data_IF_535230897760
#
_entry.id   IF_535230897760
#
_cell.length_a   1.000
_cell.length_b   1.000
_cell.length_c   1.000
_cell.angle_alpha   90.00
_cell.angle_beta   90.00
_cell.angle_gamma   90.00
#
_symmetry.space_group_name_H-M   'P 1'
#
loop_
_entity.id
_entity.type
_entity.pdbx_description
1 polymer ?
#
# COMPACT_ATOMS: atom_id res chain seq x y z
N UNK A 1 18.51 -9.98 -15.99
CA UNK A 1 18.80 -8.36 -15.62
C UNK A 1 17.59 -8.34 -15.04
N UNK A 2 17.60 -8.00 -13.53
CA UNK A 2 16.95 -7.86 -12.29
C UNK A 2 15.85 -6.92 -12.84
N UNK A 3 14.73 -6.76 -12.82
CA UNK A 3 13.92 -5.98 -12.70
C UNK A 3 14.17 -5.23 -11.13
N UNK A 4 15.22 -4.01 -11.53
CA UNK A 4 15.60 -3.57 -9.90
C UNK A 4 14.92 -1.93 -9.88
N UNK A 5 14.23 -1.82 -10.53
CA UNK A 5 13.49 0.12 -10.28
C UNK A 5 12.09 -0.27 -9.90
N UNK A 6 11.78 -1.04 -10.48
CA UNK A 6 10.08 -1.53 -10.47
C UNK A 6 9.76 -1.73 -8.73
N UNK A 7 10.86 -2.94 -8.66
CA UNK A 7 10.14 -3.39 -7.05
C UNK A 7 10.83 -2.56 -6.37
N UNK A 8 12.04 -1.62 -6.77
CA UNK A 8 12.51 -0.93 -5.32
C UNK A 8 11.21 0.52 -5.20
N UNK A 9 10.44 0.91 -6.41
CA UNK A 9 9.52 1.80 -6.00
C UNK A 9 8.21 1.56 -5.66
N UNK A 10 8.41 0.42 -5.99
CA UNK A 10 7.00 -0.67 -6.15
C UNK A 10 7.40 -1.48 -4.27
N UNK A 11 8.05 -1.72 -4.17
CA UNK A 11 8.45 -2.25 -2.80
C UNK A 11 8.34 -1.46 -1.86
N UNK A 12 8.77 -0.17 -1.79
CA UNK A 12 8.52 1.20 -1.25
C UNK A 12 7.21 1.46 -1.03
N UNK A 13 6.32 2.07 -2.04
CA UNK A 13 5.24 2.06 -1.82
C UNK A 13 4.36 0.95 -1.44
N UNK A 14 4.31 -0.17 -1.92
CA UNK A 14 3.94 -1.32 -1.85
C UNK A 14 4.29 -1.63 -0.18
N UNK A 15 5.46 -1.62 0.50
CA UNK A 15 5.71 -1.52 2.11
C UNK A 15 5.15 -0.73 2.70
N UNK A 16 4.93 0.55 2.38
CA UNK A 16 4.26 1.78 3.28
C UNK A 16 2.73 1.37 2.86
N UNK A 17 2.19 0.45 1.78
CA UNK A 17 0.95 0.13 1.79
C UNK A 17 0.28 -1.47 2.35
N UNK A 18 1.17 -2.04 2.44
CA UNK A 18 1.39 -3.54 2.66
C UNK A 18 1.53 -3.35 4.59
N UNK A 19 2.25 -2.35 4.76
CA UNK A 19 2.86 -2.03 6.32
C UNK A 19 1.69 -1.29 6.81
N UNK A 20 0.79 -0.78 5.82
CA UNK A 20 -0.68 0.08 6.08
C UNK A 20 -2.03 -0.74 6.15
N UNK A 21 -1.94 -1.81 5.39
CA UNK A 21 -2.93 -2.99 5.26
C UNK A 21 -4.22 -2.15 4.62
N UNK A 22 -3.79 -1.07 3.78
CA UNK A 22 -5.25 -0.47 3.02
C UNK A 22 -5.71 -1.24 2.06
N UNK A 23 -5.16 -2.22 1.29
CA UNK A 23 -5.51 -2.83 -0.10
C UNK A 23 -6.81 -3.74 0.29
N UNK A 24 -7.39 -3.95 1.89
CA UNK A 24 -8.33 -5.19 1.64
C UNK A 24 -9.37 -5.69 2.62
N UNK A 25 -9.37 -4.56 3.61
CA UNK A 25 -9.98 -4.25 4.86
C UNK A 25 -12.08 -4.74 4.53
N UNK A 26 -12.44 -5.63 4.67
CA UNK A 26 -14.02 -5.06 4.56
C UNK A 26 -14.75 -3.71 5.18
N UNK A 27 -15.61 -3.00 4.33
CA UNK A 27 -16.25 -2.46 5.17
C UNK A 27 -16.81 -2.32 6.23
N UNK A 28 -16.61 -3.77 6.95
CA UNK A 28 -17.11 -3.72 8.37
C UNK A 28 -16.69 -3.33 9.37
N UNK A 29 -17.51 -2.22 10.28
CA UNK A 29 -16.84 -1.31 11.38
C UNK A 29 -16.30 -2.61 12.55
N UNK A 30 -14.77 -2.47 12.76
CA UNK A 30 -14.27 -3.20 13.41
C UNK A 30 -14.68 -3.51 15.21
N UNK A 31 -15.05 -4.40 15.52
CA UNK A 31 -15.59 -5.01 17.06
C UNK A 31 -14.89 -3.88 17.90
N UNK A 32 -15.71 -2.87 18.93
CA UNK A 32 -15.18 -2.12 20.09
C UNK A 32 -13.67 -3.07 20.65
N UNK A 33 -12.90 -3.01 20.77
CA UNK A 33 -11.52 -3.50 21.78
C UNK A 33 -11.36 -2.56 23.01
N UNK A 34 -11.15 -3.08 23.99
CA UNK A 34 -11.03 -2.04 25.51
C UNK A 34 -9.63 -2.61 25.97
N UNK A 35 -8.78 -3.80 25.28
CA UNK A 35 -7.59 -4.30 26.00
C UNK A 35 -6.50 -5.17 25.04
N UNK A 36 -5.51 -4.93 25.31
CA UNK A 36 -4.21 -5.72 24.16
C UNK A 36 -5.13 -6.94 24.14
N UNK A 37 -5.86 -7.79 24.60
CA UNK A 37 -5.64 -8.97 24.75
C UNK A 37 -7.36 -9.08 23.76
N UNK A 38 -8.20 -8.33 23.52
CA UNK A 38 -9.07 -8.16 22.43
C UNK A 38 -8.71 -7.75 20.94
N UNK A 39 -7.22 -6.97 20.87
CA UNK A 39 -6.88 -6.22 19.78
C UNK A 39 -6.03 -7.71 18.89
N UNK A 40 -5.25 -8.83 20.20
CA UNK A 40 -4.68 -9.60 19.34
C UNK A 40 -5.83 -10.76 19.15
N UNK A 41 -7.00 -11.18 19.77
CA UNK A 41 -7.80 -11.91 19.45
C UNK A 41 -8.84 -11.20 18.35
N UNK A 42 -9.22 -10.92 17.79
CA UNK A 42 -9.59 -10.02 16.80
C UNK A 42 -9.04 -9.09 15.66
N UNK A 43 -8.02 -9.35 15.00
CA UNK A 43 -6.69 -8.91 13.95
C UNK A 43 -7.90 -8.55 12.48
N UNK A 44 -7.07 -7.18 11.78
CA UNK A 44 -7.41 -6.79 10.73
C UNK A 44 -6.83 -7.82 9.96
N UNK A 45 -7.58 -8.07 8.80
CA UNK A 45 -6.86 -9.71 7.63
C UNK A 45 -5.79 -9.17 6.86
N UNK A 46 -5.37 -8.39 6.93
CA UNK A 46 -4.02 -7.95 5.85
C UNK A 46 -2.98 -8.91 5.56
N UNK A 47 -2.78 -9.48 5.07
CA UNK A 47 -1.33 -10.56 4.84
C UNK A 47 -0.24 -9.38 5.24
N UNK A 48 0.58 -8.75 5.17
CA UNK A 48 1.55 -7.81 5.57
C UNK A 48 0.98 -7.28 7.33
N UNK A 49 0.33 -7.24 7.95
CA UNK A 49 -0.12 -7.14 8.64
C UNK A 49 -0.30 -8.69 10.15
N UNK A 50 -0.50 -9.37 9.50
CA UNK A 50 -0.16 -10.97 9.99
C UNK A 50 0.92 -11.05 10.26
N UNK A 51 1.90 -10.88 9.51
CA UNK A 51 3.44 -11.53 9.80
C UNK A 51 3.79 -10.34 10.62
N UNK A 52 3.17 -9.15 11.13
CA UNK A 52 4.02 -8.26 12.11
C UNK A 52 3.25 -8.49 13.12
N UNK A 53 1.49 -8.65 13.22
CA UNK A 53 0.87 -9.87 14.39
C UNK A 53 1.38 -10.83 14.76
N UNK A 54 1.74 -11.87 13.88
CA UNK A 54 2.42 -12.99 14.73
C UNK A 54 3.64 -12.86 15.57
N UNK A 55 4.39 -11.91 15.08
CA UNK A 55 5.34 -11.47 15.93
C UNK A 55 4.83 -10.85 17.23
N UNK A 56 4.30 -9.84 17.11
CA UNK A 56 3.46 -9.26 18.46
C UNK A 56 2.51 -10.00 19.00
N UNK A 57 1.92 -11.32 18.71
CA UNK A 57 1.00 -12.32 19.41
C UNK A 57 2.35 -13.39 20.45
N UNK A 58 3.34 -13.92 19.72
CA UNK A 58 4.60 -14.60 20.23
C UNK A 58 5.25 -13.82 21.62
N UNK A 59 5.56 -12.59 20.98
CA UNK A 59 5.72 -11.83 22.33
C UNK A 59 5.04 -11.46 23.25
N UNK A 60 3.46 -11.18 23.10
CA UNK A 60 2.93 -10.96 24.04
C UNK A 60 2.57 -11.72 25.00
N UNK A 61 2.68 -13.04 24.48
CA UNK A 61 1.85 -14.32 25.28
C UNK A 61 3.17 -14.80 25.80
N UNK A 62 4.49 -14.51 25.25
CA UNK A 62 5.63 -14.14 26.37
C UNK A 62 5.43 -13.68 27.70
N UNK A 63 5.38 -12.35 27.36
CA UNK A 63 5.14 -11.05 27.96
C UNK A 63 3.89 -11.66 29.15
N UNK A 64 2.51 -11.91 28.81
CA UNK A 64 1.80 -12.88 29.60
C UNK A 64 2.31 -13.97 30.76
N UNK A 65 3.36 -14.84 29.77
CA UNK A 65 3.53 -15.92 30.69
C UNK A 65 4.82 -15.85 31.64
N UNK A 66 5.03 -14.36 32.05
CA UNK A 66 5.90 -13.74 32.56
C UNK A 66 7.41 -14.36 32.09
N UNK A 67 7.98 -14.96 30.87
CA UNK A 67 9.23 -15.16 30.39
C UNK A 67 10.00 -14.05 29.43
N UNK A 68 9.03 -12.56 29.08
CA UNK A 68 9.90 -11.48 28.51
C UNK A 68 9.46 -10.64 28.78
N UNK A 69 10.03 -9.35 28.83
CA UNK A 69 9.32 -8.15 29.09
C UNK A 69 9.12 -7.60 27.85
N UNK A 70 7.95 -6.55 27.54
CA UNK A 70 7.80 -5.73 26.55
C UNK A 70 9.00 -4.67 25.84
N UNK A 71 9.88 -4.73 26.73
CA UNK A 71 11.65 -3.63 26.80
C UNK A 71 12.08 -4.48 25.32
N UNK A 72 12.17 -6.13 25.53
CA UNK A 72 12.92 -6.60 24.16
C UNK A 72 11.64 -6.61 23.03
N UNK A 73 10.50 -6.37 22.98
CA UNK A 73 9.94 -5.77 21.95
C UNK A 73 9.42 -4.57 21.40
N UNK A 74 10.55 -3.37 21.59
CA UNK A 74 10.67 -1.95 21.22
C UNK A 74 9.77 -1.13 20.69
N UNK A 75 9.18 -1.72 19.54
CA UNK A 75 8.48 -1.55 18.74
C UNK A 75 7.27 -2.03 18.35
N UNK A 76 6.77 -2.40 19.45
CA UNK A 76 4.98 -2.91 19.81
C UNK A 76 3.80 -1.79 18.96
N UNK A 77 4.31 -0.78 20.27
CA UNK A 77 2.79 0.10 19.98
C UNK A 77 3.31 0.72 18.37
N UNK A 78 4.00 0.67 17.57
CA UNK A 78 4.32 1.21 16.15
C UNK A 78 3.17 0.20 15.42
N UNK A 79 4.02 -1.43 16.08
CA UNK A 79 3.38 -2.01 15.29
C UNK A 79 1.48 -2.32 15.93
N UNK A 80 1.21 -1.94 16.87
CA UNK A 80 0.00 -2.57 17.39
C UNK A 80 -0.71 -1.26 16.18
N UNK A 81 -0.56 0.10 16.55
CA UNK A 81 -1.23 1.16 15.91
C UNK A 81 -1.31 1.06 14.04
N UNK A 82 -0.43 0.40 13.59
CA UNK A 82 -0.25 0.56 11.95
C UNK A 82 -0.77 -1.15 11.79
N UNK A 83 -1.27 -2.42 12.60
CA UNK A 83 -2.01 -3.22 12.32
C UNK A 83 -3.01 -3.34 12.85
N UNK A 84 -3.55 -2.98 13.22
CA UNK A 84 -5.27 -2.88 14.18
C UNK A 84 -5.85 -1.71 14.53
N UNK A 85 -5.10 -0.55 14.73
CA UNK A 85 -5.95 0.47 14.92
C UNK A 85 -6.28 1.61 14.12
N UNK A 86 -5.75 1.55 12.62
CA UNK A 86 -6.34 2.29 11.87
C UNK A 86 -7.37 2.75 11.59
N UNK A 87 -8.54 1.69 12.03
CA UNK A 87 -9.83 2.15 11.80
C UNK A 87 -10.75 2.35 12.58
N UNK A 88 -9.94 2.72 13.99
CA UNK A 88 -10.42 2.63 15.29
C UNK A 88 -10.32 4.15 15.84
N UNK A 89 -11.54 4.61 16.29
CA UNK A 89 -12.08 5.38 16.98
C UNK A 89 -10.48 6.08 17.98
N UNK A 90 -9.95 6.96 17.94
CA UNK A 90 -9.03 7.58 19.28
C UNK A 90 -8.99 7.22 20.90
N UNK A 91 -10.40 7.48 21.24
CA UNK A 91 -10.49 6.87 22.45
C UNK A 91 -10.98 5.60 22.85
N UNK A 92 -10.04 4.58 21.69
CA UNK A 92 -9.77 3.03 21.68
C UNK A 92 -8.30 2.91 21.74
N UNK A 93 -7.92 4.22 21.20
CA UNK A 93 -6.36 4.01 20.60
C UNK A 93 -5.55 4.39 21.27
N UNK A 94 -5.71 5.77 22.40
CA UNK A 94 -5.11 6.04 22.95
C UNK A 94 -4.87 4.90 24.54
N UNK A 95 -5.89 4.81 25.28
CA UNK A 95 -5.68 3.45 26.14
C UNK A 95 -5.15 2.32 26.13
N UNK A 96 -4.62 1.90 25.07
CA UNK A 96 -4.07 0.74 24.72
C UNK A 96 -2.68 1.33 24.65
N UNK A 97 -2.31 2.53 23.94
CA UNK A 97 -0.74 2.59 24.23
C UNK A 97 -0.41 3.08 25.50
N UNK A 98 -1.02 3.61 26.09
CA UNK A 98 -1.01 3.58 27.64
C UNK A 98 -1.02 2.44 28.23
N UNK A 99 -1.20 1.36 28.08
CA UNK A 99 -1.30 -0.21 28.91
C UNK A 99 0.16 -0.19 28.59
N UNK A 100 0.33 -0.27 26.66
CA UNK A 100 1.65 -0.72 26.27
C UNK A 100 2.83 -0.31 27.03
N UNK A 101 2.79 1.04 27.28
CA UNK A 101 3.78 2.00 27.50
C UNK A 101 3.88 1.43 29.42
N UNK A 102 2.81 1.22 30.18
CA UNK A 102 2.87 1.28 31.49
C UNK A 102 3.47 -0.27 31.36
N UNK A 103 3.65 -1.05 30.52
CA UNK A 103 4.15 -2.66 30.64
C UNK A 103 5.70 -2.70 30.22
N UNK A 104 5.80 -1.39 30.05
CA UNK A 104 7.54 -0.99 29.32
C UNK A 104 7.58 -1.40 28.03
N UNK A 105 6.96 -0.94 26.97
CA UNK A 105 7.22 -0.58 25.50
C UNK A 105 7.49 0.64 25.14
N UNK A 106 8.51 0.73 24.61
CA UNK A 106 9.60 1.48 24.13
C UNK A 106 8.17 2.17 22.73
N UNK A 107 7.33 3.64 23.44
CA UNK A 107 6.84 4.14 22.57
C UNK A 107 7.51 5.08 21.35
N UNK A 108 8.46 5.54 21.61
CA UNK A 108 9.73 6.25 21.32
C UNK A 108 10.33 5.10 19.85
N UNK A 109 10.60 3.95 20.08
CA UNK A 109 11.06 3.16 18.99
C UNK A 109 10.42 2.69 17.47
N UNK A 110 11.24 2.97 16.91
CA UNK A 110 10.78 2.40 14.91
C UNK A 110 10.64 1.15 15.01
N UNK A 111 9.98 0.96 13.72
CA UNK A 111 9.70 -0.67 13.46
C UNK A 111 10.75 -0.46 12.09
N UNK A 112 12.03 -1.58 12.61
CA UNK A 112 12.98 -2.07 11.83
C UNK A 112 13.09 -2.15 10.33
N UNK A 113 11.94 -2.40 9.83
CA UNK A 113 11.68 -2.37 8.47
C UNK A 113 11.84 -1.34 7.94
N UNK A 114 10.90 -0.50 8.28
CA UNK A 114 10.38 0.74 7.40
C UNK A 114 10.55 1.92 8.19
N UNK A 115 11.24 1.84 9.32
CA UNK A 115 11.38 2.99 10.35
C UNK A 115 10.30 3.78 10.84
N UNK A 116 8.57 3.32 10.67
CA UNK A 116 7.89 3.96 11.02
C UNK A 116 8.15 3.65 12.78
N UNK A 117 6.95 4.56 13.02
CA UNK A 117 7.02 4.98 14.58
C UNK A 117 5.40 5.11 15.07
N UNK A 118 5.14 5.08 15.93
CA UNK A 118 3.85 5.37 16.86
C UNK A 118 3.11 6.47 15.75
N UNK A 119 4.13 7.46 16.05
CA UNK A 119 3.02 8.66 15.42
C UNK A 119 2.71 8.70 13.64
N UNK A 120 3.43 7.96 13.34
CA UNK A 120 3.11 7.71 11.66
C UNK A 120 1.74 6.85 11.82
N UNK A 121 1.32 5.94 12.73
CA UNK A 121 0.60 5.59 12.29
C UNK A 121 -0.67 6.12 13.21
N UNK A 122 -0.38 6.98 14.51
CA UNK A 122 -1.56 7.61 15.07
C UNK A 122 -1.80 9.12 13.81
N UNK A 123 -0.73 9.46 13.25
CA UNK A 123 -1.75 10.33 12.17
C UNK A 123 -1.91 9.69 11.26
N UNK A 124 -2.12 8.58 10.54
CA UNK A 124 -2.55 7.48 9.51
C UNK A 124 -4.11 7.12 10.34
N UNK A 125 -4.02 7.37 11.15
CA UNK A 125 -5.58 7.08 12.25
C UNK A 125 -6.09 7.67 12.10
N UNK A 126 -5.99 9.53 12.47
CA UNK A 126 -6.66 10.54 12.87
C UNK A 126 -6.32 10.72 14.45
N UNK A 127 -5.86 9.84 15.16
CA UNK A 127 -5.68 10.00 16.58
C UNK A 127 -5.16 10.98 17.41
N UNK A 128 -5.93 12.26 17.62
CA UNK A 128 -5.46 13.29 17.80
C UNK A 128 -4.67 13.39 18.97
N UNK A 129 -5.73 13.27 19.73
CA UNK A 129 -5.52 13.28 21.77
C UNK A 129 -4.32 11.97 21.59
N UNK A 130 -4.34 10.97 20.78
CA UNK A 130 -2.60 9.84 20.95
C UNK A 130 -1.60 10.46 20.15
N UNK A 131 -1.84 11.49 19.25
CA UNK A 131 -0.48 12.19 18.76
C UNK A 131 -0.28 13.38 19.78
N UNK A 132 -1.07 13.93 20.66
CA UNK A 132 -0.97 14.67 21.62
C UNK A 132 0.12 14.06 22.93
N UNK A 133 -0.43 12.99 23.32
CA UNK A 133 0.40 12.04 24.36
C UNK A 133 1.47 11.44 23.88
N UNK A 134 1.53 10.76 22.48
CA UNK A 134 2.94 10.94 22.16
C UNK A 134 4.06 12.15 21.94
N UNK A 135 3.64 13.19 21.84
CA UNK A 135 4.60 14.23 21.84
C UNK A 135 4.93 14.46 23.39
N UNK A 136 4.15 14.25 24.48
CA UNK A 136 4.21 14.39 25.68
C UNK A 136 5.53 13.11 26.07
N UNK A 137 5.30 11.91 25.34
CA UNK A 137 6.02 11.45 25.97
C UNK A 137 7.93 11.48 24.95
N UNK A 138 7.85 12.53 23.80
CA UNK A 138 8.78 12.84 23.74
C UNK A 138 9.05 12.61 22.11
N UNK A 139 7.67 11.77 21.24
CA UNK A 139 8.10 11.07 19.90
C UNK A 139 7.75 12.63 18.84
N UNK A 140 8.60 13.01 18.18
CA UNK A 140 8.37 13.88 17.14
C UNK A 140 7.25 13.69 16.11
N UNK A 141 6.53 14.96 15.65
CA UNK A 141 5.77 14.91 14.76
C UNK A 141 6.41 15.19 13.66
N UNK A 142 7.93 15.67 13.71
CA UNK A 142 8.19 15.80 11.95
C UNK A 142 9.50 14.58 12.09
N UNK A 143 8.99 13.30 12.78
CA UNK A 143 10.15 11.96 12.40
C UNK A 143 9.93 11.87 11.15
N UNK A 144 10.91 11.02 10.88
CA UNK A 144 10.68 10.66 8.98
C UNK A 144 11.26 8.91 9.49
N UNK A 145 10.62 8.34 8.82
CA UNK A 145 10.68 6.48 8.09
C UNK A 145 11.90 6.32 7.02
N UNK A 146 12.28 5.45 6.92
CA UNK A 146 13.45 4.79 6.27
C UNK A 146 13.31 5.49 4.98
N UNK A 147 12.02 6.03 4.29
CA UNK A 147 11.55 6.46 3.31
C UNK A 147 11.75 8.11 3.36
N UNK A 148 11.68 8.68 3.86
CA UNK A 148 11.65 9.71 4.64
C UNK A 148 10.19 10.47 4.65
N UNK A 149 9.41 9.50 5.04
CA UNK A 149 8.02 9.87 4.94
C UNK A 149 7.68 10.31 6.64
N UNK A 150 6.76 11.39 6.24
CA UNK A 150 6.19 12.14 7.48
C UNK A 150 5.04 11.72 8.27
N UNK A 151 4.53 11.65 9.93
CA UNK A 151 3.42 11.69 10.15
C UNK A 151 2.03 12.56 9.56
N UNK A 152 2.74 14.00 8.64
CA UNK A 152 1.70 14.90 7.93
C UNK A 152 1.41 13.91 6.73
N UNK A 153 2.35 13.12 5.73
CA UNK A 153 2.39 12.70 4.30
C UNK A 153 1.30 11.04 5.03
N UNK A 154 1.68 10.74 6.33
CA UNK A 154 0.65 9.34 6.26
C UNK A 154 -0.99 9.94 7.34
N UNK A 155 -0.83 10.88 7.65
CA UNK A 155 -1.98 12.13 7.57
C UNK A 155 -3.41 11.85 6.26
N UNK A 156 -2.35 12.62 5.36
CA UNK A 156 -2.60 13.04 3.75
C UNK A 156 -3.08 11.57 3.38
N UNK A 157 -2.62 10.84 3.19
CA UNK A 157 -2.82 9.13 3.14
C UNK A 157 -4.04 8.44 3.40
N UNK A 158 -3.90 8.53 4.86
CA UNK A 158 -5.25 8.40 5.39
C UNK A 158 -6.52 9.06 5.55
N UNK A 159 -6.44 10.52 4.45
CA UNK A 159 -7.32 10.66 4.01
C UNK A 159 -7.93 12.16 5.91
N UNK A 160 -7.31 11.73 6.33
CA UNK A 160 -7.44 12.45 8.02
C UNK A 160 -7.20 13.98 7.71
N UNK A 161 -8.45 14.74 7.09
CA UNK A 161 -7.95 16.33 6.67
C UNK A 161 -7.67 17.42 8.29
N UNK A 162 -8.38 17.26 9.85
CA UNK A 162 -8.37 17.90 10.96
C UNK A 162 -6.60 17.68 11.11
N UNK A 163 -6.23 16.31 11.30
CA UNK A 163 -4.80 15.92 11.52
C UNK A 163 -3.90 16.44 10.64
N UNK A 164 -3.99 16.52 9.50
CA UNK A 164 -3.24 17.12 8.07
C UNK A 164 -3.17 18.67 8.61
N UNK A 165 -4.51 19.44 8.63
CA UNK A 165 -4.60 21.03 8.87
C UNK A 165 -3.61 21.14 10.43
N UNK A 166 -3.22 20.27 11.33
CA UNK A 166 -2.87 20.10 12.54
C UNK A 166 -1.16 20.45 12.20
N UNK A 167 -0.50 19.17 11.18
CA UNK A 167 0.47 18.96 11.59
C UNK A 167 1.06 19.63 10.50
N UNK A 168 0.16 20.26 9.30
CA UNK A 168 1.00 21.30 8.34
C UNK A 168 0.16 23.02 8.72
N UNK A 169 0.54 23.20 9.89
CA UNK A 169 0.36 24.59 10.74
C UNK A 169 1.30 25.70 10.00
N UNK A 170 2.33 25.19 9.57
CA UNK A 170 3.42 26.16 9.23
C UNK A 170 3.75 25.71 7.63
N UNK A 171 4.51 26.67 7.07
CA UNK A 171 4.62 27.10 5.79
C UNK A 171 5.96 25.60 5.16
N UNK A 172 6.47 25.61 6.06
CA UNK A 172 7.75 24.71 6.02
C UNK A 172 7.17 22.93 5.66
N UNK A 173 6.13 22.84 6.90
CA UNK A 173 5.50 21.68 6.91
C UNK A 173 5.03 20.94 5.34
N UNK A 174 4.36 22.42 4.75
CA UNK A 174 3.62 22.19 3.51
C UNK A 174 4.67 21.59 2.83
N UNK A 175 6.04 22.08 2.34
CA UNK A 175 6.98 21.64 1.28
C UNK A 175 7.58 20.50 1.50
N UNK A 176 6.93 19.87 3.05
CA UNK A 176 8.25 18.70 3.28
C UNK A 176 8.36 17.59 1.77
N UNK A 177 9.20 16.91 1.82
CA UNK A 177 9.71 15.62 0.42
C UNK A 177 10.15 14.62 1.19
N UNK A 178 9.44 13.34 0.69
CA UNK A 178 10.20 12.05 0.97
C UNK A 178 11.43 12.19 0.04
N UNK A 179 12.37 10.79 0.47
CA UNK A 179 13.15 10.35 -0.57
C UNK A 179 13.12 10.67 -1.83
N UNK A 180 11.81 10.17 -2.38
CA UNK A 180 11.55 10.45 -3.84
C UNK A 180 11.36 11.60 -4.31
N UNK A 181 11.63 12.67 -3.45
CA UNK A 181 10.69 14.15 -3.70
C UNK A 181 9.52 13.76 -3.49
N UNK A 182 8.26 12.89 -3.58
CA UNK A 182 7.10 13.07 -3.17
C UNK A 182 6.56 14.26 -2.15
N UNK A 183 5.60 14.64 -2.01
CA UNK A 183 4.91 15.72 -0.93
C UNK A 183 3.48 15.51 -0.76
N UNK A 184 2.95 16.49 -0.34
CA UNK A 184 1.77 15.58 0.83
C UNK A 184 0.23 15.29 0.16
N UNK A 185 0.47 16.26 -1.45
CA UNK A 185 -0.33 16.15 -2.61
C UNK A 185 -0.44 14.64 -3.35
N UNK A 186 0.62 14.17 -3.34
CA UNK A 186 0.89 12.67 -3.62
C UNK A 186 0.48 11.83 -2.80
N UNK A 187 0.50 11.96 -1.51
CA UNK A 187 -0.04 10.79 0.06
C UNK A 187 -1.63 11.19 -0.14
N UNK A 188 -2.01 12.71 -0.58
CA UNK A 188 -3.51 12.55 -0.24
C UNK A 188 -4.14 11.45 -1.95
N UNK A 189 -3.68 12.07 -2.89
CA UNK A 189 -3.86 11.17 -3.89
C UNK A 189 -3.71 9.75 -4.44
N UNK A 190 -2.34 9.34 -3.39
CA UNK A 190 -2.77 7.99 -3.23
C UNK A 190 -3.84 6.93 -2.13
N UNK A 191 -3.83 7.90 -1.14
CA UNK A 191 -4.99 7.45 -0.23
C UNK A 191 -6.39 8.02 -0.81
N UNK A 192 -6.72 8.24 -1.98
CA UNK A 192 -7.88 8.71 -2.58
C UNK A 192 -8.54 10.01 -2.25
N UNK A 193 -8.20 11.09 -1.28
CA UNK A 193 -8.88 12.15 -0.11
C UNK A 193 -8.91 13.49 -0.93
N UNK A 194 -9.60 13.77 -2.15
CA UNK A 194 -10.46 14.45 -2.45
C UNK A 194 -10.34 15.98 -0.80
N UNK A 195 -10.57 15.83 -0.37
CA UNK A 195 -10.43 16.74 1.04
C UNK A 195 -9.61 17.00 1.44
N UNK A 196 -8.26 16.11 1.57
CA UNK A 196 -7.25 16.83 1.74
C UNK A 196 -6.35 17.57 0.31
N UNK A 197 -6.58 16.70 -0.89
CA UNK A 197 -6.10 17.61 -1.82
C UNK A 197 -6.59 18.86 -2.10
N UNK A 198 -7.85 19.11 -1.26
CA UNK A 198 -8.44 20.92 -1.91
C UNK A 198 -7.94 21.25 -0.67
N UNK A 199 -7.74 20.82 0.14
CA UNK A 199 -7.27 21.89 1.41
C UNK A 199 -5.22 21.94 0.92
N UNK A 200 -4.86 21.13 0.80
CA UNK A 200 -3.29 21.46 -0.23
C UNK A 200 -3.26 22.53 -1.07
N UNK A 201 -4.24 22.53 -1.88
CA UNK A 201 -4.46 23.28 -3.26
C UNK A 201 -4.96 24.55 -2.33
N UNK A 202 -5.55 24.69 -1.55
CA UNK A 202 -5.94 26.30 -0.70
C UNK A 202 -4.94 26.54 -0.03
N UNK A 203 -3.84 25.87 0.44
CA UNK A 203 -2.95 26.72 0.72
C UNK A 203 -2.05 26.49 0.21
N UNK A 204 -2.12 26.82 -0.99
CA UNK A 204 -1.25 27.28 -2.29
C UNK A 204 0.12 26.08 -2.81
N UNK A 205 -0.25 24.60 -2.89
CA UNK A 205 0.24 23.94 -3.28
C UNK A 205 0.32 23.44 -4.66
N UNK A 206 0.89 23.57 -5.33
CA UNK A 206 1.33 22.67 -7.45
C UNK A 206 0.74 21.24 -6.44
N UNK A 207 -0.92 20.93 -6.82
CA UNK A 207 -1.21 19.62 -6.40
C UNK A 207 -1.46 18.92 -7.52
N UNK A 208 -0.49 19.59 -8.86
CA UNK A 208 0.04 18.35 -10.23
C UNK A 208 1.35 18.51 -10.27
N UNK A 209 1.92 18.72 -9.68
CA UNK A 209 3.80 19.11 -9.74
C UNK A 209 3.65 17.87 -9.26
N UNK A 210 4.69 17.16 -10.36
CA UNK A 210 5.51 15.76 -10.34
C UNK A 210 6.29 15.79 -9.32
N UNK A 211 6.73 14.40 -8.68
CA UNK A 211 7.98 14.14 -7.76
C UNK A 211 9.26 14.87 -8.16
N UNK A 212 9.92 15.64 -7.73
CA UNK A 212 11.26 16.39 -7.87
C UNK A 212 12.66 15.42 -8.49
N UNK A 213 12.16 13.92 -7.63
CA UNK A 213 13.54 13.00 -8.00
C UNK A 213 13.19 11.90 -8.86
N UNK A 214 13.48 11.32 -9.30
CA UNK A 214 13.88 10.13 -9.94
C UNK A 214 12.87 9.98 -10.94
N UNK A 215 12.25 10.87 -11.55
CA UNK A 215 11.49 10.79 -12.19
C UNK A 215 9.70 9.87 -11.78
N UNK A 216 9.83 10.49 -10.87
CA UNK A 216 8.66 9.48 -9.53
C UNK A 216 6.93 9.79 -10.08
N UNK A 217 6.98 10.05 -11.44
CA UNK A 217 5.07 10.35 -11.55
C UNK A 217 5.05 11.76 -11.14
N UNK A 218 3.57 11.46 -12.15
CA UNK A 218 2.47 12.22 -11.07
C UNK A 218 1.21 11.76 -10.60
N UNK A 219 0.81 12.98 -9.06
CA UNK A 219 -0.14 12.88 -8.48
C UNK A 219 -1.18 11.63 -8.96
N UNK A 220 -1.59 11.90 -10.37
CA UNK A 220 -3.13 11.34 -11.31
C UNK A 220 -3.04 10.02 -11.13
N UNK A 221 -1.48 9.38 -11.14
CA UNK A 221 -1.19 8.26 -11.67
C UNK A 221 -1.57 7.47 -10.26
N UNK A 222 -1.09 7.89 -9.27
CA UNK A 222 -1.36 7.20 -7.84
C UNK A 222 -2.87 7.69 -7.65
N UNK A 223 -3.76 8.64 -7.85
CA UNK A 223 -4.78 8.64 -7.79
C UNK A 223 -5.85 7.22 -8.49
N UNK A 224 -5.09 6.98 -9.29
CA UNK A 224 -5.55 6.15 -10.15
C UNK A 224 -5.60 4.59 -8.94
N UNK A 225 -4.75 4.21 -8.79
CA UNK A 225 -4.48 3.36 -8.02
C UNK A 225 -5.42 3.36 -6.70
N UNK A 226 -5.85 4.33 -6.20
CA UNK A 226 -6.70 4.41 -5.09
C UNK A 226 -8.09 4.02 -5.63
N UNK A 227 -8.02 4.02 -6.84
CA UNK A 227 -9.89 4.42 -7.13
C UNK A 227 -10.60 5.05 -7.29
N UNK A 228 -9.90 6.04 -6.68
CA UNK A 228 -10.49 7.70 -6.52
C UNK A 228 -11.01 8.54 -7.34
N UNK A 229 -11.76 8.16 -8.72
CA UNK A 229 -12.62 8.82 -9.87
C UNK A 229 -12.95 10.50 -9.35
N UNK A 230 -13.29 10.87 -8.02
CA UNK A 230 -13.20 11.99 -7.85
C UNK A 230 -12.01 12.83 -7.55
N UNK A 231 -10.50 12.06 -7.45
CA UNK A 231 -9.32 12.72 -6.79
C UNK A 231 -8.90 12.98 -8.75
N UNK A 232 -9.20 11.99 -9.43
CA UNK A 232 -8.68 11.85 -10.88
C UNK A 232 -9.05 12.76 -11.43
N UNK A 233 -10.56 13.34 -11.43
CA UNK A 233 -11.26 14.18 -12.20
C UNK A 233 -11.06 15.88 -11.68
N UNK A 234 -10.37 15.98 -10.05
CA UNK A 234 -9.98 16.98 -9.93
C UNK A 234 -9.18 17.51 -9.95
N UNK A 235 -7.98 16.20 -10.25
CA UNK A 235 -6.52 16.73 -10.42
C UNK A 235 -6.62 17.04 -12.42
N UNK A 236 -7.36 16.17 -13.15
CA UNK A 236 -7.75 16.90 -14.43
C UNK A 236 -8.03 18.34 -14.72
N UNK A 237 -9.06 18.86 -14.19
CA UNK A 237 -9.75 20.21 -13.80
C UNK A 237 -8.51 21.15 -13.29
N UNK A 238 -7.64 20.72 -12.93
CA UNK A 238 -6.48 21.41 -12.81
C UNK A 238 -5.16 21.47 -13.39
N UNK A 239 -5.99 20.36 -14.85
CA UNK A 239 -4.62 20.14 -15.79
C UNK A 239 -3.49 19.50 -16.00
N UNK A 240 -3.98 18.32 -14.93
CA UNK A 240 -3.25 16.97 -15.25
C UNK A 240 -3.10 16.50 -16.41
N UNK A 241 -2.00 15.64 -16.36
CA UNK A 241 -2.02 14.84 -18.28
C UNK A 241 -2.70 13.61 -17.63
N UNK A 242 -3.86 13.15 -18.08
CA UNK A 242 -4.20 11.54 -17.70
C UNK A 242 -3.42 10.49 -18.51
N UNK A 243 -2.95 11.13 -19.26
CA UNK A 243 -1.84 10.25 -20.40
C UNK A 243 -0.44 9.83 -19.32
N UNK A 244 0.04 10.66 -18.64
CA UNK A 244 1.33 10.76 -17.88
C UNK A 244 1.84 9.21 -17.12
N UNK A 245 3.03 9.01 -17.32
CA UNK A 245 3.50 7.83 -17.13
C UNK A 245 4.66 8.11 -16.23
N UNK A 246 4.93 7.30 -15.78
CA UNK A 246 6.20 7.24 -14.52
C UNK A 246 7.70 6.99 -15.32
N UNK A 247 8.56 7.05 -15.21
CA UNK A 247 9.88 6.71 -15.88
C UNK A 247 10.03 5.32 -16.61
N UNK A 248 9.23 4.26 -15.90
CA UNK A 248 9.41 3.10 -16.56
C UNK A 248 8.39 3.12 -17.49
N UNK A 249 7.51 3.95 -17.70
CA UNK A 249 6.27 3.92 -18.70
C UNK A 249 5.09 3.51 -18.40
N UNK A 250 4.62 3.45 -17.01
CA UNK A 250 3.57 2.99 -15.98
C UNK A 250 2.59 4.18 -15.95
N UNK A 251 1.63 4.41 -16.31
CA UNK A 251 0.40 5.05 -16.50
C UNK A 251 -0.95 4.55 -15.39
N UNK A 252 -1.65 5.18 -15.90
CA UNK A 252 -2.66 5.43 -14.51
C UNK A 252 -3.20 4.25 -14.99
N UNK A 253 -3.70 3.63 -15.69
CA UNK A 253 -4.32 2.49 -16.53
C UNK A 253 -4.13 1.10 -15.51
N UNK A 254 -2.19 0.87 -16.10
CA UNK A 254 -1.91 0.22 -15.02
C UNK A 254 -1.58 -0.07 -13.85
N UNK A 255 -1.39 1.14 -12.58
CA UNK A 255 -2.00 1.77 -11.60
C UNK A 255 -3.58 1.01 -11.16
N UNK A 256 -4.57 1.60 -12.10
CA UNK A 256 -5.54 1.10 -11.54
C UNK A 256 -5.98 -0.51 -11.45
N UNK A 257 -5.24 -0.91 -12.29
CA UNK A 257 -5.06 -2.42 -12.19
C UNK A 257 -4.73 -2.97 -11.55
N UNK A 258 -2.99 -2.63 -11.02
CA UNK A 258 -2.35 -3.12 -9.99
C UNK A 258 -3.27 -2.89 -8.50
N UNK A 259 -3.91 -1.52 -8.35
CA UNK A 259 -4.59 -1.64 -6.92
C UNK A 259 -5.96 -2.23 -7.27
N UNK A 260 -6.16 -2.84 -8.36
CA UNK A 260 -7.76 -3.38 -7.89
C UNK A 260 -8.71 -2.87 -8.63
N UNK A 261 -8.73 -1.61 -8.90
CA UNK A 261 -9.62 -0.68 -9.07
C UNK A 261 -10.52 -0.57 -10.86
N UNK A 262 -11.54 -1.88 -10.85
CA UNK A 262 -12.39 -2.02 -11.79
C UNK A 262 -13.09 -0.91 -11.95
N UNK A 263 -13.69 -0.03 -11.24
CA UNK A 263 -14.36 0.70 -11.92
C UNK A 263 -13.58 1.95 -12.20
N UNK A 264 -12.38 2.14 -12.14
CA UNK A 264 -11.48 2.97 -12.27
C UNK A 264 -10.68 2.87 -13.34
N UNK A 265 -10.74 1.68 -13.94
CA UNK A 265 -10.08 0.82 -15.11
C UNK A 265 -11.16 1.20 -16.17
N UNK A 266 -12.24 1.04 -16.43
CA UNK A 266 -13.80 1.17 -16.82
C UNK A 266 -13.89 2.54 -17.08
N UNK A 267 -13.36 3.59 -16.07
CA UNK A 267 -14.01 5.01 -16.23
C UNK A 267 -12.67 5.56 -17.34
N UNK A 268 -11.42 4.83 -16.85
CA UNK A 268 -10.27 5.29 -17.86
C UNK A 268 -10.46 4.78 -19.11
N UNK A 269 -11.28 3.55 -19.45
CA UNK A 269 -11.19 3.26 -20.72
C UNK A 269 -12.50 3.96 -21.78
N UNK A 270 -13.73 4.57 -20.54
CA UNK A 270 -14.19 5.54 -21.50
C UNK A 270 -13.58 6.82 -21.95
N UNK A 271 -12.70 7.04 -21.28
CA UNK A 271 -11.94 8.24 -21.54
C UNK A 271 -10.96 8.32 -22.49
N UNK A 272 -10.64 7.04 -23.05
CA UNK A 272 -9.85 6.62 -24.60
C UNK A 272 -8.53 5.67 -24.10
N UNK A 273 -8.43 5.41 -23.05
CA UNK A 273 -7.40 4.89 -23.04
C UNK A 273 -7.41 3.07 -23.60
N UNK A 274 -6.29 2.88 -23.86
CA UNK A 274 -5.98 1.67 -24.69
C UNK A 274 -5.69 0.50 -23.81
N UNK A 275 -6.62 -0.08 -24.12
CA UNK A 275 -5.97 -1.71 -23.06
C UNK A 275 -5.49 -2.50 -23.33
N UNK A 276 -4.43 -2.20 -24.59
CA UNK A 276 -3.31 -2.68 -25.61
C UNK A 276 -1.74 -1.94 -25.11
N UNK A 277 -2.04 -0.77 -24.12
CA UNK A 277 -1.13 0.11 -23.68
C UNK A 277 -0.31 -0.63 -22.67
N UNK A 278 1.02 -0.49 -22.94
CA UNK A 278 2.52 -1.31 -22.77
C UNK A 278 3.43 -0.60 -21.83
N UNK A 279 3.74 -0.59 -20.57
CA UNK A 279 5.00 -0.31 -20.18
C UNK A 279 6.29 -0.58 -20.91
N UNK A 280 7.71 0.19 -20.28
CA UNK A 280 9.23 -0.21 -20.78
C UNK A 280 9.21 -1.56 -20.58
N UNK A 281 8.68 -2.31 -20.00
CA UNK A 281 8.71 -3.71 -19.81
C UNK A 281 8.12 -4.55 -20.55
N UNK A 282 7.21 -4.21 -21.38
CA UNK A 282 6.35 -4.66 -22.31
C UNK A 282 5.12 -5.52 -21.46
N UNK A 283 4.95 -4.75 -20.34
CA UNK A 283 3.86 -5.60 -19.45
C UNK A 283 2.85 -4.62 -19.79
N UNK A 284 1.31 -5.32 -19.81
CA UNK A 284 0.17 -4.84 -20.35
C UNK A 284 -0.34 -4.97 -18.90
N UNK A 285 -1.80 -3.61 -18.67
CA UNK A 285 -2.39 -3.73 -17.24
C UNK A 285 -2.86 -5.20 -16.58
N UNK A 286 -2.94 -6.07 -17.82
CA UNK A 286 -3.25 -7.87 -17.02
C UNK A 286 -2.14 -8.26 -16.09
N UNK A 287 -0.66 -7.82 -16.63
CA UNK A 287 0.44 -8.33 -15.67
C UNK A 287 0.25 -7.36 -14.47
N UNK A 288 0.14 -5.96 -14.64
CA UNK A 288 -0.46 -5.43 -13.02
C UNK A 288 -1.14 -5.69 -12.29
N UNK A 289 -2.22 -6.09 -12.72
CA UNK A 289 -3.58 -6.86 -12.41
C UNK A 289 -3.31 -7.89 -11.73
N UNK A 290 -2.30 -9.35 -12.40
CA UNK A 290 -1.68 -10.78 -11.87
C UNK A 290 -0.59 -10.58 -10.74
N UNK A 291 0.62 -9.24 -10.88
CA UNK A 291 0.90 -8.97 -9.58
C UNK A 291 0.14 -8.67 -8.36
N UNK A 292 -0.90 -7.50 -8.54
CA UNK A 292 -1.97 -7.63 -7.50
C UNK A 292 -2.72 -8.38 -6.63
N UNK A 293 -3.09 -9.90 -7.89
CA UNK A 293 -3.83 -10.93 -7.18
C UNK A 293 -5.21 -10.39 -7.15
N UNK A 294 -5.56 -9.61 -8.10
CA UNK A 294 -6.78 -9.19 -8.19
C UNK A 294 -7.88 -9.78 -9.28
N UNK A 295 -8.39 -10.53 -8.99
CA UNK A 295 -9.83 -11.39 -9.55
C UNK A 295 -10.31 -11.03 -10.40
N UNK A 296 -10.95 -9.94 -9.67
CA UNK A 296 -12.10 -9.00 -10.02
C UNK A 296 -11.67 -8.39 -11.73
N UNK A 297 -10.81 -7.35 -11.10
CA UNK A 297 -9.74 -7.06 -12.46
C UNK A 297 -9.58 -7.65 -13.67
N UNK A 298 -8.55 -8.62 -13.34
CA UNK A 298 -8.30 -9.75 -14.29
C UNK A 298 -9.51 -10.13 -15.08
N UNK A 299 -10.53 -10.41 -14.83
CA UNK A 299 -11.73 -10.89 -15.34
C UNK A 299 -12.21 -9.87 -16.37
N UNK A 300 -12.57 -8.47 -15.53
CA UNK A 300 -12.89 -7.32 -16.29
C UNK A 300 -12.03 -7.22 -17.64
N UNK A 301 -10.93 -7.18 -17.28
CA UNK A 301 -9.60 -7.24 -18.49
C UNK A 301 -9.96 -8.51 -19.65
N UNK A 302 -10.07 -9.68 -19.35
CA UNK A 302 -10.19 -10.88 -20.08
C UNK A 302 -11.14 -10.66 -20.61
N UNK A 303 -12.22 -10.29 -20.12
CA UNK A 303 -14.01 -9.61 -20.73
C UNK A 303 -13.70 -8.81 -21.62
N UNK A 304 -13.18 -7.18 -21.74
CA UNK A 304 -12.21 -6.78 -22.39
C UNK A 304 -11.90 -7.08 -23.96
N UNK A 305 -11.10 -8.44 -23.84
CA UNK A 305 -10.14 -8.56 -24.80
C UNK A 305 -8.97 -8.93 -24.37
N UNK A 306 -8.43 -8.43 -23.58
CA UNK A 306 -6.64 -8.57 -23.37
C UNK A 306 -6.13 -9.75 -23.84
N UNK A 307 -5.04 -9.93 -24.41
CA UNK A 307 -4.38 -10.89 -24.49
C UNK A 307 -3.81 -11.40 -23.14
N UNK A 308 -4.58 -12.54 -22.54
CA UNK A 308 -4.20 -13.76 -21.60
C UNK A 308 -2.75 -14.38 -21.96
N UNK A 309 -1.53 -14.64 -22.64
CA UNK A 309 -0.99 -14.64 -23.45
C UNK A 309 0.22 -13.47 -23.28
N UNK A 310 -0.02 -12.35 -23.29
CA UNK A 310 0.93 -11.68 -23.22
C UNK A 310 2.27 -11.65 -22.76
N UNK A 311 3.86 -11.33 -23.57
CA UNK A 311 4.80 -11.95 -22.82
C UNK A 311 5.19 -10.25 -22.87
N UNK A 312 5.60 -9.93 -21.70
CA UNK A 312 6.42 -8.83 -21.20
C UNK A 312 7.80 -9.40 -21.85
N UNK A 313 8.73 -8.33 -21.62
CA UNK A 313 10.32 -7.96 -22.39
C UNK A 313 10.95 -9.34 -22.05
N UNK A 314 10.43 -9.96 -20.71
CA UNK A 314 11.26 -11.29 -20.01
C UNK A 314 10.68 -12.28 -20.44
N UNK A 315 9.74 -11.91 -21.39
CA UNK A 315 8.78 -13.42 -21.68
C UNK A 315 7.82 -13.93 -20.78
N UNK A 316 7.69 -13.07 -19.71
CA UNK A 316 6.86 -14.02 -18.73
C UNK A 316 5.17 -13.00 -19.06
N UNK A 317 4.17 -14.18 -18.73
CA UNK A 317 2.82 -14.43 -18.98
C UNK A 317 2.47 -13.33 -17.52
N UNK A 318 1.36 -12.64 -17.68
CA UNK A 318 0.10 -12.94 -16.57
C UNK A 318 0.50 -13.93 -15.39
N UNK A 319 -0.24 -14.93 -16.40
CA UNK A 319 0.33 -16.24 -14.80
C UNK A 319 1.26 -16.52 -14.37
N UNK A 320 2.93 -16.11 -14.70
CA UNK A 320 3.54 -15.86 -14.07
C UNK A 320 4.04 -15.34 -12.88
N UNK A 321 3.40 -13.52 -13.34
CA UNK A 321 3.71 -13.21 -12.21
C UNK A 321 2.66 -12.96 -10.81
N UNK A 322 1.60 -13.69 -11.44
CA UNK A 322 0.23 -14.15 -10.22
C UNK A 322 1.01 -15.53 -9.78
N UNK A 323 1.63 -16.83 -9.98
CA UNK A 323 2.41 -17.40 -9.62
C UNK A 323 3.32 -17.10 -8.68
N UNK A 324 4.54 -16.40 -9.09
CA UNK A 324 5.46 -15.86 -8.45
C UNK A 324 5.15 -14.92 -7.23
N UNK A 325 3.97 -14.37 -7.01
CA UNK A 325 3.45 -13.28 -6.25
C UNK A 325 2.28 -14.57 -4.72
N UNK A 326 2.51 -16.00 -5.26
CA UNK A 326 2.04 -16.62 -4.38
C UNK A 326 0.28 -16.76 -4.88
N UNK A 327 -0.34 -15.97 -5.76
CA UNK A 327 -1.87 -15.26 -5.78
C UNK A 327 -2.18 -16.70 -6.47
N UNK A 328 -2.98 -17.96 -5.30
CA UNK A 328 -3.70 -18.97 -5.52
C UNK A 328 -4.67 -18.67 -6.67
N UNK A 329 -5.84 -18.16 -6.03
CA UNK A 329 -7.25 -17.53 -7.03
C UNK A 329 -7.19 -16.94 -8.19
N UNK A 330 -5.90 -15.83 -8.62
CA UNK A 330 -5.59 -15.66 -9.89
C UNK A 330 -4.73 -16.21 -10.70
N UNK A 331 -4.20 -17.38 -10.10
CA UNK A 331 -3.59 -18.54 -11.01
C UNK A 331 -4.28 -19.32 -11.76
N UNK A 332 -5.99 -19.40 -10.29
CA UNK A 332 -6.60 -20.62 -10.57
C UNK A 332 -7.82 -19.73 -11.84
N UNK A 333 -8.12 -18.40 -11.67
CA UNK A 333 -8.78 -17.92 -12.30
C UNK A 333 -8.21 -17.68 -14.00
N UNK A 334 -6.65 -17.36 -14.66
CA UNK A 334 -6.23 -17.23 -15.46
C UNK A 334 -6.30 -18.34 -16.42
N UNK A 335 -5.60 -19.62 -15.32
CA UNK A 335 -5.95 -21.01 -15.92
C UNK A 335 -7.51 -21.23 -16.95
N UNK A 336 -8.35 -20.66 -16.09
CA UNK A 336 -9.53 -21.32 -16.72
C UNK A 336 -9.97 -20.20 -17.52
N UNK A 337 -9.35 -19.39 -17.91
CA UNK A 337 -9.48 -18.25 -18.78
C UNK A 337 -8.64 -18.97 -20.15
N UNK A 338 -7.85 -19.91 -19.73
CA UNK A 338 -6.87 -20.16 -21.06
C UNK A 338 -5.54 -19.89 -20.95
N UNK A 339 -4.98 -19.44 -19.82
CA UNK A 339 -3.72 -19.12 -19.78
C UNK A 339 -2.54 -20.29 -19.97
N UNK A 340 -2.05 -20.30 -20.43
CA UNK A 340 -1.05 -21.16 -21.51
C UNK A 340 -0.29 -21.67 -20.45
N UNK A 341 -0.24 -22.50 -19.31
CA UNK A 341 1.40 -22.90 -18.28
C UNK A 341 1.99 -23.70 -18.42
N UNK A 342 2.77 -23.80 -19.71
CA UNK A 342 3.87 -24.30 -20.39
C UNK A 342 4.36 -23.43 -21.03
N UNK A 343 4.26 -22.16 -21.13
CA UNK A 343 5.54 -21.15 -21.60
C UNK A 343 6.66 -20.90 -20.69
N UNK A 344 7.59 -20.63 -21.41
CA UNK A 344 8.94 -20.56 -20.70
C UNK A 344 9.29 -19.74 -20.80
N UNK A 345 9.58 -18.46 -19.77
CA UNK A 345 10.71 -16.97 -19.84
C UNK A 345 11.83 -17.13 -20.36
N UNK A 346 12.64 -16.35 -20.42
CA UNK A 346 14.31 -16.00 -21.18
C UNK A 346 14.94 -16.59 -20.40
N UNK A 347 14.41 -17.85 -19.25
CA UNK A 347 15.58 -18.07 -18.93
C UNK A 347 15.56 -20.09 -18.64
N UNK A 348 14.30 -20.10 -19.59
CA UNK A 348 13.91 -21.78 -19.50
C UNK A 348 13.00 -21.93 -18.74
N UNK A 349 12.43 -21.22 -17.81
CA UNK A 349 11.55 -21.29 -16.56
C UNK A 349 10.19 -21.37 -17.10
N UNK A 350 9.47 -21.93 -16.23
CA UNK A 350 7.68 -22.21 -16.14
C UNK A 350 7.38 -21.34 -15.00
N UNK A 351 5.69 -21.09 -15.10
CA UNK A 351 5.00 -20.34 -14.22
C UNK A 351 5.92 -21.52 -12.97
N UNK A 352 5.31 -22.91 -13.10
CA UNK A 352 5.49 -24.11 -12.00
C UNK A 352 6.74 -23.78 -11.40
N UNK A 353 8.15 -23.52 -11.76
CA UNK A 353 9.04 -23.47 -11.61
C UNK A 353 9.53 -22.03 -10.49
N UNK A 354 8.57 -20.93 -10.47
CA UNK A 354 8.93 -19.86 -9.65
C UNK A 354 7.78 -20.42 -8.77
N UNK A 355 6.27 -20.47 -8.80
CA UNK A 355 5.97 -20.64 -7.71
C UNK A 355 6.74 -21.57 -6.43
N UNK A 356 7.55 -23.02 -7.24
CA UNK A 356 8.55 -23.60 -5.93
C UNK A 356 9.52 -22.53 -5.30
N UNK A 357 10.11 -21.55 -6.44
CA UNK A 357 11.20 -21.36 -5.49
C UNK A 357 11.04 -19.91 -5.06
N UNK A 358 9.30 -20.18 -4.78
CA UNK A 358 9.06 -18.93 -3.90
C UNK A 358 8.59 -19.82 -2.80
N UNK A 359 8.00 -20.84 -2.92
CA UNK A 359 7.61 -21.55 -1.58
C UNK A 359 6.41 -21.71 -1.86
N UNK A 360 5.37 -21.55 -3.44
CA UNK A 360 4.13 -21.44 -3.13
C UNK A 360 3.88 -23.06 -3.44
N UNK A 361 3.36 -23.88 -2.43
CA UNK A 361 3.55 -25.25 -2.96
C UNK A 361 1.61 -25.83 -3.34
N UNK A 362 0.90 -24.88 -3.14
CA UNK A 362 -0.36 -24.97 -3.49
C UNK A 362 -0.24 -24.79 -5.04
N UNK A 363 0.44 -23.32 -5.26
CA UNK A 363 0.16 -23.46 -6.96
C UNK A 363 1.17 -23.99 -7.70
N UNK A 364 2.08 -24.36 -7.10
CA UNK A 364 2.93 -25.59 -7.87
C UNK A 364 2.31 -26.65 -8.22
N UNK A 365 1.39 -27.28 -7.43
CA UNK A 365 0.56 -28.61 -7.34
C UNK A 365 -0.50 -28.17 -8.57
N UNK A 366 -0.91 -27.11 -8.88
CA UNK A 366 -2.12 -26.55 -9.67
C UNK A 366 -1.79 -26.72 -10.62
N UNK A 367 -0.51 -25.41 -11.12
CA UNK A 367 0.38 -25.81 -12.33
C UNK A 367 1.50 -27.16 -13.30
N UNK A 368 1.30 -27.98 -11.67
CA UNK A 368 2.48 -29.45 -12.59
C UNK A 368 1.19 -30.47 -12.45
N UNK A 369 -0.54 -30.47 -12.61
CA UNK A 369 -1.55 -31.14 -12.52
C UNK A 369 -1.79 -31.30 -13.75
N UNK A 370 -2.41 -32.31 -14.52
CA UNK A 370 -2.42 -33.12 -16.15
C UNK A 370 -3.63 -32.49 -16.13
#
# INVERSE_FOLDING_TARGET
MTMPTIHRILATTALCLAAVGLSSCSNEKPTPISSIRELVQNPCKAPAAEVARRKMMEHYTSYLAGTETLRDFPYIATVALISGLEKREDSEILPILIELAAAGADVLAAEESAGLNAMHGAALAGASNTMIWLEQQGVSRESRDNLGCTPSMMAAMGGQLETLKTLTSTPAALMVEDNMGQRLHFYAAQGGSLPCLKYLEEQGLDIIAPATKNNAGQPIIVAAYSGSIPCVEFLLAKGADLYATFGDGVNAFHYAAWGGQSEMLSYLLSKGFDIHTLDKNGCNALHHAAFGGHVPVIKTLCEAGIDINHRGNSSMTPLFIAAMQGHFAAVEFLLSQGADKTVRDATGQTAADYARMRGHADIYHLLTQQ
#
